data_IF_962901468372
#
_entry.id   IF_962901468372
#
_cell.length_a   1.000
_cell.length_b   1.000
_cell.length_c   1.000
_cell.angle_alpha   90.00
_cell.angle_beta   90.00
_cell.angle_gamma   90.00
#
_symmetry.space_group_name_H-M   'P 1'
#
loop_
_entity.id
_entity.type
_entity.pdbx_description
1 polymer ?
#
# COMPACT_ATOMS: atom_id res chain seq x y z
N UNK A 1 -79.19 24.35 -41.60
CA UNK A 1 -78.46 23.47 -41.46
C UNK A 1 -78.02 22.16 -41.00
N UNK A 2 -78.48 21.15 -41.59
CA UNK A 2 -78.63 20.02 -41.27
C UNK A 2 -76.90 19.16 -40.73
N UNK A 3 -76.93 19.40 -39.22
CA UNK A 3 -75.58 18.65 -38.78
C UNK A 3 -75.72 17.39 -39.15
N UNK A 4 -74.34 17.19 -39.72
CA UNK A 4 -74.15 15.50 -40.38
C UNK A 4 -73.66 14.78 -39.06
N UNK A 5 -74.38 14.25 -38.24
CA UNK A 5 -74.20 13.15 -37.21
C UNK A 5 -72.87 12.80 -37.75
N UNK A 6 -72.73 11.50 -39.00
CA UNK A 6 -71.53 11.04 -39.53
C UNK A 6 -70.29 11.73 -39.12
N UNK A 7 -69.93 13.04 -39.51
CA UNK A 7 -68.98 13.41 -39.19
C UNK A 7 -68.58 13.64 -37.78
N UNK A 8 -69.58 14.40 -36.84
CA UNK A 8 -69.25 14.24 -35.78
C UNK A 8 -68.17 13.16 -35.11
N UNK A 9 -69.37 12.10 -35.38
CA UNK A 9 -68.63 10.80 -34.66
C UNK A 9 -66.99 10.50 -35.10
N UNK A 10 -66.76 10.72 -36.19
CA UNK A 10 -65.82 10.28 -36.82
C UNK A 10 -64.30 11.63 -36.02
N UNK A 11 -64.89 12.59 -35.88
CA UNK A 11 -64.31 13.84 -35.24
C UNK A 11 -64.19 13.16 -33.72
N UNK A 12 -65.08 12.79 -33.13
CA UNK A 12 -64.60 11.86 -31.91
C UNK A 12 -63.90 10.95 -31.73
N UNK A 13 -63.52 10.02 -32.82
CA UNK A 13 -62.94 8.98 -32.87
C UNK A 13 -61.57 9.37 -32.73
N UNK A 14 -61.06 10.20 -33.38
CA UNK A 14 -60.05 10.74 -34.03
C UNK A 14 -59.26 11.63 -33.00
N UNK A 15 -60.15 12.39 -32.04
CA UNK A 15 -59.85 12.84 -30.87
C UNK A 15 -59.45 11.95 -30.18
N UNK A 16 -60.40 10.75 -29.73
CA UNK A 16 -60.14 10.03 -28.72
C UNK A 16 -58.27 8.58 -29.03
N UNK A 17 -58.43 8.63 -30.43
CA UNK A 17 -57.26 8.17 -30.62
C UNK A 17 -55.72 9.07 -30.36
N UNK A 18 -56.21 10.41 -30.25
CA UNK A 18 -54.96 11.34 -30.49
C UNK A 18 -54.44 11.50 -29.37
N UNK A 19 -55.43 11.23 -27.91
CA UNK A 19 -55.35 10.69 -26.64
C UNK A 19 -54.65 10.00 -26.50
N UNK A 20 -55.17 8.84 -26.47
CA UNK A 20 -54.72 7.11 -26.32
C UNK A 20 -53.41 7.09 -26.46
N UNK A 21 -53.42 7.71 -27.81
CA UNK A 21 -51.67 7.39 -28.21
C UNK A 21 -50.91 8.76 -27.21
N UNK A 22 -51.26 9.84 -26.65
CA UNK A 22 -50.33 11.06 -26.45
C UNK A 22 -49.81 10.08 -24.62
N UNK A 23 -51.17 9.53 -23.93
CA UNK A 23 -51.44 8.97 -23.01
C UNK A 23 -50.28 7.81 -23.02
N UNK A 24 -50.30 6.62 -24.09
CA UNK A 24 -49.41 6.00 -23.70
C UNK A 24 -48.02 6.29 -24.29
N UNK A 25 -47.90 7.26 -25.19
CA UNK A 25 -46.49 7.43 -25.20
C UNK A 25 -45.52 8.41 -24.20
N UNK A 26 -46.76 8.98 -22.98
CA UNK A 26 -46.45 9.59 -21.62
C UNK A 26 -46.19 8.51 -20.97
N UNK A 27 -46.83 7.32 -20.60
CA UNK A 27 -46.60 6.47 -19.98
C UNK A 27 -45.42 5.41 -20.08
N UNK A 28 -44.74 5.15 -21.80
CA UNK A 28 -43.85 4.68 -22.32
C UNK A 28 -42.82 5.16 -21.99
N UNK A 29 -42.43 6.96 -22.13
CA UNK A 29 -41.48 7.42 -21.71
C UNK A 29 -41.14 7.58 -20.26
N UNK A 30 -42.04 7.42 -19.51
CA UNK A 30 -41.62 7.87 -17.98
C UNK A 30 -41.16 6.58 -18.08
N UNK A 31 -42.06 4.85 -17.90
CA UNK A 31 -41.29 3.82 -18.23
C UNK A 31 -39.82 3.79 -18.26
N UNK A 32 -39.39 3.85 -19.40
CA UNK A 32 -38.03 4.26 -19.98
C UNK A 32 -37.19 5.10 -18.98
N UNK A 33 -38.19 6.31 -18.95
CA UNK A 33 -36.69 7.00 -18.11
C UNK A 33 -36.98 6.71 -16.62
N UNK A 34 -37.45 6.18 -15.94
CA UNK A 34 -37.86 5.29 -14.74
C UNK A 34 -36.62 3.95 -14.56
N UNK A 35 -36.21 3.67 -15.67
CA UNK A 35 -35.35 2.11 -16.22
C UNK A 35 -34.22 2.38 -16.02
N UNK A 36 -33.75 3.69 -17.08
CA UNK A 36 -32.57 4.26 -16.90
C UNK A 36 -32.22 4.91 -16.01
N UNK A 37 -32.89 5.60 -15.32
CA UNK A 37 -32.63 6.10 -13.75
C UNK A 37 -32.10 5.01 -13.02
N UNK A 38 -32.71 3.79 -12.91
CA UNK A 38 -32.64 2.84 -12.18
C UNK A 38 -31.63 1.83 -12.51
N UNK A 39 -31.08 1.79 -14.08
CA UNK A 39 -29.92 1.21 -14.26
C UNK A 39 -28.74 2.24 -14.00
N UNK A 40 -28.90 3.49 -14.20
CA UNK A 40 -27.70 4.19 -13.87
C UNK A 40 -27.36 4.40 -12.30
N UNK A 41 -28.28 4.56 -11.53
CA UNK A 41 -27.72 4.35 -10.36
C UNK A 41 -27.49 2.63 -9.50
N UNK A 42 -28.05 1.82 -10.43
CA UNK A 42 -27.79 0.64 -10.45
C UNK A 42 -25.73 0.34 -10.47
N UNK A 43 -25.52 0.75 -11.62
CA UNK A 43 -24.15 1.09 -11.97
C UNK A 43 -23.44 1.97 -10.96
N UNK A 44 -23.54 3.48 -10.94
CA UNK A 44 -23.17 4.07 -9.34
C UNK A 44 -22.77 3.35 -8.34
N UNK A 45 -24.34 2.74 -7.42
CA UNK A 45 -23.65 1.88 -6.86
C UNK A 45 -22.64 0.63 -6.63
N UNK A 46 -22.63 0.22 -8.13
CA UNK A 46 -21.89 -1.16 -8.26
C UNK A 46 -20.39 -0.33 -8.32
N UNK A 47 -20.45 0.46 -9.13
CA UNK A 47 -19.05 1.65 -8.74
C UNK A 47 -18.91 1.62 -7.38
N UNK A 48 -19.36 2.09 -6.87
CA UNK A 48 -19.01 2.51 -5.44
C UNK A 48 -18.51 1.21 -4.56
N UNK A 49 -19.37 -0.15 -4.97
CA UNK A 49 -19.14 -0.92 -3.88
C UNK A 49 -17.72 -1.48 -4.30
N UNK A 50 -17.31 -1.90 -5.36
CA UNK A 50 -15.82 -1.83 -6.22
C UNK A 50 -14.94 -0.59 -5.39
N UNK A 51 -15.21 0.47 -5.50
CA UNK A 51 -13.88 1.59 -5.20
C UNK A 51 -13.84 0.95 -3.70
N UNK A 52 -15.03 0.57 -2.63
CA UNK A 52 -15.16 0.80 -1.20
C UNK A 52 -14.37 -0.94 -1.19
N UNK A 53 -14.49 -1.83 -1.92
CA UNK A 53 -14.13 -3.11 -2.17
C UNK A 53 -12.51 -2.99 -2.34
N UNK A 54 -11.81 -2.30 -3.24
CA UNK A 54 -10.52 -1.72 -3.62
C UNK A 54 -10.19 -1.34 -2.28
N UNK A 55 -10.36 0.13 -1.93
CA UNK A 55 -9.85 0.24 -0.05
C UNK A 55 -10.21 -0.70 0.62
N UNK A 56 -11.08 -1.25 0.88
CA UNK A 56 -10.50 -2.60 2.11
C UNK A 56 -9.49 -3.38 1.83
N UNK A 57 -9.42 -3.77 0.76
CA UNK A 57 -8.35 -4.96 0.39
C UNK A 57 -6.73 -4.22 0.22
N UNK A 58 -6.67 -2.75 0.04
CA UNK A 58 -5.53 -1.60 0.00
C UNK A 58 -5.16 -1.65 1.70
N UNK A 59 -6.13 -1.97 2.33
CA UNK A 59 -5.95 -1.59 4.08
C UNK A 59 -5.45 -2.88 4.92
N UNK A 60 -5.86 -4.05 4.45
CA UNK A 60 -5.85 -5.39 4.73
C UNK A 60 -4.23 -5.45 4.43
N UNK A 61 -3.67 -5.32 2.99
CA UNK A 61 -2.42 -5.01 1.96
C UNK A 61 -1.56 -4.56 2.94
N UNK A 62 -1.64 -3.03 3.25
CA UNK A 62 -0.93 -2.51 4.23
C UNK A 62 -0.54 -2.76 5.81
N UNK A 63 -1.75 -3.06 6.61
CA UNK A 63 -1.82 -3.48 7.64
C UNK A 63 -0.74 -4.93 7.73
N UNK A 64 -1.02 -6.16 6.73
CA UNK A 64 0.17 -7.03 6.60
C UNK A 64 1.72 -6.44 6.40
N UNK A 65 1.95 -5.25 5.55
CA UNK A 65 2.64 -5.06 5.39
C UNK A 65 3.59 -4.35 6.80
N UNK A 66 2.67 -3.61 7.50
CA UNK A 66 3.24 -2.97 8.81
C UNK A 66 3.77 -4.09 10.01
N UNK A 67 2.84 -5.27 9.95
CA UNK A 67 2.80 -6.48 10.94
C UNK A 67 4.28 -7.20 10.32
N UNK A 68 4.79 -7.58 9.07
CA UNK A 68 5.90 -8.22 8.72
C UNK A 68 6.87 -7.34 9.18
N UNK A 69 7.14 -5.71 8.85
CA UNK A 69 8.04 -4.85 9.25
C UNK A 69 8.61 -4.78 10.58
N UNK A 70 7.05 -4.80 11.11
CA UNK A 70 7.22 -4.44 12.93
C UNK A 70 7.86 -5.01 13.24
N UNK A 71 7.61 -6.61 13.08
CA UNK A 71 8.16 -8.22 13.75
C UNK A 71 9.35 -8.53 13.72
N UNK A 72 9.90 -8.21 11.85
CA UNK A 72 11.45 -7.94 11.41
C UNK A 72 11.99 -6.92 12.48
N UNK A 73 11.95 -5.67 12.69
CA UNK A 73 12.33 -4.58 12.88
C UNK A 73 12.35 -5.11 14.83
N UNK A 74 11.65 -5.82 15.22
CA UNK A 74 11.54 -5.96 16.89
C UNK A 74 12.37 -7.11 17.03
N UNK A 75 12.52 -8.31 16.36
CA UNK A 75 13.53 -9.46 16.03
C UNK A 75 14.85 -8.48 15.90
N UNK A 76 15.50 -7.46 15.23
CA UNK A 76 16.31 -7.19 14.89
C UNK A 76 16.92 -6.25 16.34
N UNK A 77 16.46 -5.84 16.45
CA UNK A 77 16.67 -4.70 17.76
C UNK A 77 16.82 -5.45 19.19
N UNK A 78 16.07 -6.45 19.57
CA UNK A 78 16.33 -7.92 20.11
C UNK A 78 17.97 -8.46 20.61
N UNK A 79 17.89 -8.76 19.24
CA UNK A 79 19.55 -9.34 19.06
C UNK A 79 20.33 -8.27 19.35
N UNK A 80 20.50 -7.01 18.29
CA UNK A 80 21.33 -5.74 18.72
C UNK A 80 21.37 -5.15 20.57
N UNK A 81 20.38 -5.42 20.85
CA UNK A 81 20.10 -5.12 22.84
C UNK A 81 20.49 -6.31 23.21
N UNK A 82 20.42 -7.59 22.76
CA UNK A 82 21.39 -8.65 23.42
C UNK A 82 22.74 -8.56 23.36
N UNK A 83 23.40 -8.20 22.53
CA UNK A 83 25.01 -7.73 22.46
C UNK A 83 25.07 -6.31 23.34
N UNK A 84 24.19 -5.93 23.41
CA UNK A 84 24.44 -4.63 24.07
C UNK A 84 24.36 -5.61 25.41
N UNK A 85 23.88 -5.86 26.33
CA UNK A 85 23.93 -6.44 27.43
C UNK A 85 25.05 -7.52 27.95
N UNK A 86 25.85 -8.01 26.41
CA UNK A 86 26.57 -9.25 26.23
C UNK A 86 28.03 -7.90 26.99
N UNK A 87 28.43 -6.91 26.02
CA UNK A 87 29.01 -5.77 26.61
C UNK A 87 29.24 -5.51 27.75
N UNK A 88 27.83 -5.06 28.67
CA UNK A 88 27.38 -4.72 29.68
C UNK A 88 27.85 -5.27 30.76
N UNK A 89 27.60 -6.75 30.21
CA UNK A 89 28.28 -7.52 31.26
C UNK A 89 29.55 -8.11 31.57
N UNK A 90 30.43 -7.73 30.85
CA UNK A 90 31.92 -7.39 30.71
C UNK A 90 32.24 -8.88 29.35
N UNK A 91 31.31 -9.45 28.27
CA UNK A 91 31.41 -10.24 27.53
C UNK A 91 32.08 -9.07 26.13
N UNK A 92 32.55 -10.17 25.00
CA UNK A 92 33.12 -9.77 24.05
C UNK A 92 32.11 -9.65 22.70
N UNK A 93 32.23 -8.78 21.99
CA UNK A 93 31.05 -8.65 20.57
C UNK A 93 31.89 -8.69 19.75
N UNK A 94 32.22 -9.55 18.64
CA UNK A 94 33.17 -9.33 17.03
C UNK A 94 32.12 -8.41 16.26
N UNK A 95 32.47 -7.14 15.79
CA UNK A 95 32.32 -6.73 14.20
C UNK A 95 32.79 -7.28 12.97
N UNK A 96 32.38 -7.19 12.75
CA UNK A 96 33.77 -7.70 10.94
C UNK A 96 33.75 -6.16 10.50
N UNK A 97 35.39 -6.34 10.80
CA UNK A 97 36.00 -5.08 10.27
C UNK A 97 37.39 -5.15 8.85
N UNK A 98 37.06 -4.33 7.65
CA UNK A 98 38.45 -4.40 7.26
C UNK A 98 38.93 -3.44 7.44
N UNK A 99 40.05 -3.64 8.06
CA UNK A 99 41.20 -2.51 7.99
C UNK A 99 42.36 -2.35 6.88
N UNK A 100 42.32 -1.28 6.00
CA UNK A 100 43.21 -1.14 4.94
C UNK A 100 44.37 -0.88 5.80
N UNK A 101 45.49 -1.82 5.71
CA UNK A 101 46.90 -1.44 6.03
C UNK A 101 47.24 -0.39 5.09
N UNK A 102 47.88 0.82 5.55
CA UNK A 102 48.72 1.58 4.71
C UNK A 102 49.33 1.13 4.41
N UNK A 103 50.08 0.51 3.26
CA UNK A 103 51.34 0.13 2.77
C UNK A 103 52.51 1.18 2.38
N UNK A 104 52.83 1.37 3.61
CA UNK A 104 54.17 2.19 4.64
C UNK A 104 54.57 1.24 5.50
N UNK A 105 54.73 -0.31 5.63
CA UNK A 105 56.60 -0.42 6.14
C UNK A 105 57.24 -1.35 5.36
N UNK A 106 58.25 -0.57 5.33
CA UNK A 106 59.22 -1.20 4.73
C UNK A 106 59.99 -2.14 4.62
N UNK A 107 60.07 -3.27 3.69
CA UNK A 107 60.81 -4.62 3.87
C UNK A 107 60.13 -5.45 4.13
N UNK A 108 59.53 -6.61 3.44
CA UNK A 108 59.61 -7.68 2.74
C UNK A 108 60.52 -8.50 4.02
N UNK A 109 59.59 -9.44 4.92
CA UNK A 109 60.34 -10.34 5.69
C UNK A 109 59.23 -11.23 5.61
N UNK A 110 59.89 -12.89 5.27
CA UNK A 110 59.87 -13.86 5.17
C UNK A 110 57.89 -14.38 5.15
N UNK A 111 57.43 -14.79 4.32
CA UNK A 111 56.06 -15.63 4.08
C UNK A 111 56.04 -16.45 5.23
N UNK A 112 55.53 -15.53 6.37
CA UNK A 112 54.90 -16.55 7.46
C UNK A 112 53.70 -15.69 8.10
N UNK A 113 52.67 -16.57 8.01
CA UNK A 113 51.54 -16.10 8.77
C UNK A 113 51.50 -15.12 9.70
N UNK A 114 51.40 -13.87 9.85
CA UNK A 114 51.28 -13.05 10.98
C UNK A 114 50.53 -12.99 11.64
N UNK A 115 51.03 -13.77 13.00
CA UNK A 115 49.69 -13.41 14.37
C UNK A 115 49.65 -11.93 14.76
N UNK A 116 48.75 -11.10 13.57
CA UNK A 116 48.58 -10.12 14.02
C UNK A 116 47.86 -9.61 15.54
N UNK A 117 48.10 -8.73 15.75
CA UNK A 117 47.43 -8.20 17.47
C UNK A 117 45.97 -7.47 17.49
N UNK A 118 45.28 -8.64 17.74
CA UNK A 118 43.48 -8.50 18.57
C UNK A 118 43.74 -7.16 18.33
N UNK A 119 43.22 -6.41 17.41
CA UNK A 119 42.51 -5.06 18.04
C UNK A 119 41.21 -4.94 18.41
N UNK A 120 41.22 -4.39 19.36
CA UNK A 120 40.37 -4.16 20.60
C UNK A 120 39.63 -2.37 20.26
N UNK A 121 38.74 -2.82 20.51
CA UNK A 121 37.67 -1.30 20.04
C UNK A 121 37.81 -1.03 22.05
N UNK A 122 37.83 0.76 22.32
CA UNK A 122 37.76 0.88 23.28
C UNK A 122 36.44 0.96 23.94
N UNK A 123 35.80 0.36 25.50
CA UNK A 123 34.75 0.28 25.76
C UNK A 123 33.22 1.71 25.02
N UNK A 124 33.79 2.57 25.49
CA UNK A 124 33.41 3.69 24.68
C UNK A 124 32.75 3.57 23.09
N UNK A 125 33.70 3.15 22.73
CA UNK A 125 33.71 2.69 20.93
C UNK A 125 32.81 1.47 21.00
N UNK A 126 33.06 0.33 21.35
CA UNK A 126 32.08 -0.61 21.54
C UNK A 126 30.92 -0.62 21.62
N UNK A 127 30.29 0.58 22.22
CA UNK A 127 28.73 0.42 22.74
C UNK A 127 28.14 1.24 21.66
N UNK A 128 29.28 2.85 20.92
CA UNK A 128 28.80 3.48 19.81
C UNK A 128 28.58 2.90 18.41
N UNK A 129 29.19 1.39 18.00
CA UNK A 129 29.31 0.62 17.41
C UNK A 129 27.48 0.23 17.21
N UNK A 130 27.27 -0.16 18.55
CA UNK A 130 25.56 -1.06 18.62
C UNK A 130 24.73 0.06 18.58
N UNK A 131 24.38 0.98 19.18
CA UNK A 131 24.31 2.51 18.78
C UNK A 131 24.17 2.74 17.31
N UNK A 132 25.41 3.09 16.27
CA UNK A 132 24.88 2.97 15.17
C UNK A 132 24.07 1.40 14.38
N UNK A 133 24.15 0.70 14.49
CA UNK A 133 23.46 -0.61 13.86
C UNK A 133 22.28 -0.65 14.38
N UNK A 134 21.45 -0.13 15.34
CA UNK A 134 20.51 0.28 15.63
C UNK A 134 19.47 1.53 15.26
N UNK A 135 20.23 2.48 15.03
CA UNK A 135 20.29 3.71 13.59
C UNK A 135 19.70 3.07 12.83
N UNK A 136 20.86 2.02 11.83
CA UNK A 136 20.70 1.71 10.80
C UNK A 136 19.85 0.67 10.84
N UNK A 137 19.33 -0.13 11.44
CA UNK A 137 18.51 -1.53 11.92
C UNK A 137 17.01 -0.49 11.51
N UNK A 138 16.97 0.74 12.20
CA UNK A 138 15.53 0.91 12.11
C UNK A 138 15.19 2.18 10.59
N UNK A 139 16.59 3.01 10.00
CA UNK A 139 16.74 3.20 8.97
C UNK A 139 16.14 2.56 7.81
N UNK A 140 16.84 1.20 7.85
CA UNK A 140 17.05 0.65 6.49
C UNK A 140 15.56 -0.06 6.81
N UNK A 141 14.83 -0.48 7.78
CA UNK A 141 13.57 -0.93 7.70
C UNK A 141 13.01 -0.27 7.55
N UNK A 142 12.50 1.21 7.65
CA UNK A 142 11.83 2.18 7.63
C UNK A 142 11.62 2.42 5.82
N UNK A 143 12.90 2.75 5.42
CA UNK A 143 13.46 2.54 3.78
C UNK A 143 12.40 1.46 3.05
N UNK A 144 12.61 -0.16 3.50
CA UNK A 144 12.47 -1.23 2.98
C UNK A 144 10.90 -0.88 2.68
N UNK A 145 10.11 -0.53 4.45
CA UNK A 145 8.96 -0.68 4.53
C UNK A 145 8.09 0.32 3.31
N UNK A 146 8.65 1.01 3.73
CA UNK A 146 8.26 2.86 2.30
C UNK A 146 8.23 1.90 0.82
N UNK A 147 9.30 1.63 0.43
CA UNK A 147 9.87 1.26 -0.84
C UNK A 147 8.31 0.07 -1.68
N UNK A 148 8.53 -0.62 -0.32
CA UNK A 148 7.55 -1.74 -0.82
C UNK A 148 5.84 -1.38 -0.69
N UNK A 149 5.32 -0.48 0.28
CA UNK A 149 4.51 -0.15 0.05
C UNK A 149 4.26 1.02 -1.23
N UNK A 150 4.74 2.17 -1.82
CA UNK A 150 5.42 2.27 -2.88
C UNK A 150 4.48 1.27 -4.14
N UNK A 151 5.65 0.62 -4.40
CA UNK A 151 5.38 -0.33 -4.91
C UNK A 151 4.03 -1.11 -4.93
N UNK A 152 3.59 -1.42 -4.06
CA UNK A 152 2.34 -2.47 -3.94
C UNK A 152 1.26 -1.37 -3.67
N UNK A 153 1.06 -0.13 -3.29
CA UNK A 153 -0.27 0.49 -2.86
C UNK A 153 -0.32 1.58 -4.01
N UNK A 154 0.88 1.99 -4.31
CA UNK A 154 1.25 3.66 -4.92
C UNK A 154 1.11 3.43 -6.72
N UNK A 155 1.69 2.29 -7.23
CA UNK A 155 2.11 1.72 -8.03
C UNK A 155 1.32 0.96 -8.95
N UNK A 156 0.95 0.60 -8.01
CA UNK A 156 -0.67 -0.49 -8.96
C UNK A 156 -2.20 0.48 -8.99
#
# INVERSE_FOLDING_TARGET
MMFNWKTMFVGLLLVSLIVSGRLANHYRDNAISYKEQRDNKASELEKANATITDMQQRQLDADALDAKYTKELADEKAENDALRRKLDNGGRVLVKGKCPVPSSAETSSASGMGNDATVELSPVAGRNVLGIRDGIISDQTALRTLQEYIRTQCLK
#
